data_IF_680412669648
#
_entry.id   IF_680412669648
#
_cell.length_a   1.000
_cell.length_b   1.000
_cell.length_c   1.000
_cell.angle_alpha   90.00
_cell.angle_beta   90.00
_cell.angle_gamma   90.00
#
_symmetry.space_group_name_H-M   'P 1'
#
loop_
_entity.id
_entity.type
_entity.pdbx_description
1 polymer ?
#
# COMPACT_ATOMS: atom_id res chain seq x y z
N UNK A 1 10.81 -8.82 33.38
CA UNK A 1 11.60 -7.46 33.70
C UNK A 1 10.52 -6.61 34.23
N UNK A 2 11.38 -5.52 35.37
CA UNK A 2 10.05 -4.68 35.21
C UNK A 2 9.86 -4.23 34.33
N UNK A 3 10.49 -3.30 33.56
CA UNK A 3 10.29 -2.10 32.21
C UNK A 3 9.04 -2.49 31.70
N UNK A 4 9.43 -3.89 31.30
CA UNK A 4 8.16 -4.72 30.57
C UNK A 4 6.73 -4.51 31.29
N UNK A 5 6.69 -4.81 32.13
CA UNK A 5 5.46 -4.75 32.98
C UNK A 5 5.09 -3.42 33.40
N UNK A 6 5.39 -2.29 33.62
CA UNK A 6 5.35 -1.07 33.49
C UNK A 6 4.58 -0.95 32.26
N UNK A 7 5.76 -1.07 31.12
CA UNK A 7 5.02 -1.16 29.64
C UNK A 7 3.83 -1.67 29.41
N UNK A 8 3.38 -3.06 30.15
CA UNK A 8 2.24 -3.54 30.04
C UNK A 8 1.19 -2.88 30.23
N UNK A 9 1.87 -2.44 31.98
CA UNK A 9 0.57 -1.52 32.50
C UNK A 9 -0.01 -0.50 31.93
N UNK A 10 1.13 0.06 31.13
CA UNK A 10 0.92 1.26 30.84
C UNK A 10 -0.24 1.28 29.32
N UNK A 11 -0.10 0.28 28.37
CA UNK A 11 -0.91 -0.68 27.16
C UNK A 11 -2.52 -0.55 28.01
N UNK A 12 -2.45 -1.24 29.12
CA UNK A 12 -3.81 -1.76 30.00
C UNK A 12 -4.26 -0.70 30.08
N UNK A 13 -3.67 0.36 30.71
CA UNK A 13 -4.46 2.09 31.62
C UNK A 13 -5.00 2.35 30.00
N UNK A 14 -4.18 2.57 28.96
CA UNK A 14 -4.79 3.74 27.86
C UNK A 14 -6.49 2.59 26.89
N UNK A 15 -6.53 1.70 27.59
CA UNK A 15 -7.37 0.94 27.31
C UNK A 15 -6.96 -0.01 26.02
N UNK A 16 -5.57 -0.52 25.69
CA UNK A 16 -5.35 -1.77 24.33
C UNK A 16 -6.16 -2.83 24.92
N UNK A 17 -6.84 -3.77 24.16
CA UNK A 17 -7.23 -5.23 24.59
C UNK A 17 -5.71 -5.95 24.85
N UNK A 18 -6.18 -6.79 25.62
CA UNK A 18 -5.57 -7.93 26.13
C UNK A 18 -4.48 -8.64 25.27
N UNK A 19 -4.84 -8.94 23.94
CA UNK A 19 -4.09 -9.18 22.78
C UNK A 19 -2.31 -8.09 22.84
N UNK A 20 -2.75 -6.72 22.76
CA UNK A 20 -2.03 -5.60 22.58
C UNK A 20 -0.98 -5.73 23.59
N UNK A 21 -1.48 -6.41 25.08
CA UNK A 21 -0.78 -6.29 26.05
C UNK A 21 0.57 -7.31 26.32
N UNK A 22 0.46 -7.75 25.13
CA UNK A 22 1.54 -9.46 24.99
C UNK A 22 2.71 -8.91 25.23
N UNK A 23 3.82 -9.56 25.40
CA UNK A 23 5.38 -9.17 25.21
C UNK A 23 6.02 -8.56 24.20
N UNK A 24 5.64 -8.69 22.93
CA UNK A 24 6.02 -8.27 21.55
C UNK A 24 5.60 -6.87 21.51
N UNK A 25 3.96 -6.58 22.14
CA UNK A 25 3.34 -5.29 22.18
C UNK A 25 4.50 -3.90 23.27
N UNK A 26 4.96 -4.99 24.10
CA UNK A 26 5.84 -3.97 25.21
C UNK A 26 7.48 -3.71 24.42
N UNK A 27 7.53 -4.66 24.29
CA UNK A 27 8.90 -4.26 23.75
C UNK A 27 9.13 -3.41 22.08
N UNK A 28 7.94 -3.53 21.79
CA UNK A 28 7.44 -2.73 20.40
C UNK A 28 7.62 -1.07 20.97
N UNK A 29 7.10 -1.01 22.15
CA UNK A 29 6.67 0.37 22.61
C UNK A 29 8.06 0.55 23.38
N UNK A 30 8.55 -0.02 23.80
CA UNK A 30 9.70 0.35 24.56
C UNK A 30 11.35 0.72 23.69
N UNK A 31 11.32 0.05 22.34
CA UNK A 31 12.22 0.53 21.05
C UNK A 31 11.80 1.64 20.72
N UNK A 32 10.05 1.48 20.22
CA UNK A 32 9.54 3.11 19.78
C UNK A 32 10.39 4.30 20.59
N UNK A 33 10.12 3.97 22.27
CA UNK A 33 10.59 4.69 23.00
C UNK A 33 11.73 4.93 23.44
N UNK A 34 12.67 4.21 22.78
CA UNK A 34 14.12 4.48 23.16
C UNK A 34 14.71 4.17 24.28
N UNK A 35 14.04 3.08 24.91
CA UNK A 35 13.74 3.12 26.46
C UNK A 35 14.28 1.44 26.69
N UNK A 36 15.70 1.88 27.50
CA UNK A 36 16.36 0.53 28.09
C UNK A 36 15.82 0.23 29.53
N UNK A 37 16.11 -0.77 30.08
CA UNK A 37 15.73 -1.66 31.19
C UNK A 37 15.79 -0.65 32.27
N UNK A 38 16.67 -0.06 32.48
CA UNK A 38 17.53 0.85 33.65
C UNK A 38 16.82 2.34 33.17
N UNK A 39 16.33 2.46 31.95
CA UNK A 39 16.01 4.43 31.81
C UNK A 39 14.82 4.56 32.55
N UNK A 40 14.93 5.87 32.57
CA UNK A 40 13.67 6.58 33.96
C UNK A 40 12.50 6.78 32.23
N UNK A 41 11.37 6.95 32.58
CA UNK A 41 10.14 7.20 31.18
C UNK A 41 10.64 8.49 31.11
N UNK A 42 10.81 9.37 31.47
CA UNK A 42 10.78 10.84 31.11
C UNK A 42 11.76 11.02 29.84
N UNK A 43 12.74 10.04 29.67
CA UNK A 43 14.16 10.01 28.34
C UNK A 43 13.51 9.43 27.41
N UNK A 44 11.82 8.88 27.45
CA UNK A 44 11.21 8.22 26.08
C UNK A 44 11.14 9.44 24.81
N UNK A 45 11.53 8.96 23.68
CA UNK A 45 11.71 10.00 22.42
C UNK A 45 10.78 8.90 21.54
N UNK A 46 10.67 9.68 19.98
CA UNK A 46 9.63 9.42 19.71
C UNK A 46 10.16 9.40 17.86
N UNK A 47 11.58 8.73 18.06
CA UNK A 47 12.46 8.88 17.05
C UNK A 47 11.85 7.95 15.22
N UNK A 48 12.09 8.18 14.35
CA UNK A 48 11.18 7.43 13.27
C UNK A 48 12.26 6.17 12.92
N UNK A 49 11.10 5.19 13.37
CA UNK A 49 12.31 3.85 13.53
C UNK A 49 11.24 2.50 12.55
N UNK A 50 12.43 1.62 12.36
CA UNK A 50 11.84 0.65 11.29
C UNK A 50 11.73 -0.60 12.30
N UNK A 51 10.89 -1.60 11.75
CA UNK A 51 10.23 -2.80 12.63
C UNK A 51 11.52 -3.82 12.57
N UNK A 52 12.74 -3.77 11.21
CA UNK A 52 13.89 -4.03 11.96
C UNK A 52 14.47 -3.67 13.26
N UNK A 53 14.82 -2.30 13.53
CA UNK A 53 15.40 -1.64 14.22
C UNK A 53 14.44 -2.05 15.76
N UNK A 54 13.10 -1.86 15.71
CA UNK A 54 12.81 -2.54 17.03
C UNK A 54 12.98 -4.02 17.35
N UNK A 55 12.99 -5.13 16.41
CA UNK A 55 13.39 -6.49 16.40
C UNK A 55 14.96 -6.14 16.77
N UNK A 56 15.94 -5.28 16.51
CA UNK A 56 17.39 -5.25 16.86
C UNK A 56 17.48 -4.73 18.55
N UNK A 57 16.64 -3.25 18.89
CA UNK A 57 16.27 -2.89 19.84
C UNK A 57 15.93 -4.49 21.54
N UNK A 58 15.62 -4.88 20.46
CA UNK A 58 14.67 -5.33 21.53
C UNK A 58 15.20 -7.17 21.98
N UNK A 59 15.93 -7.68 21.08
CA UNK A 59 17.39 -8.55 21.10
C UNK A 59 18.26 -7.68 22.28
N UNK A 60 18.30 -6.90 21.55
CA UNK A 60 20.30 -6.03 22.06
C UNK A 60 19.90 -5.94 23.81
N UNK A 61 18.92 -5.20 24.14
CA UNK A 61 18.08 -4.76 25.35
C UNK A 61 17.53 -5.43 26.24
N UNK A 62 17.05 -6.03 25.99
CA UNK A 62 15.94 -7.00 26.73
C UNK A 62 16.04 -8.66 26.78
N UNK A 63 17.46 -9.03 26.11
CA UNK A 63 17.65 -10.30 26.06
C UNK A 63 16.51 -11.34 25.31
N UNK A 64 16.08 -11.11 24.58
CA UNK A 64 14.94 -11.59 23.57
C UNK A 64 16.17 -11.99 22.34
N UNK A 65 15.84 -12.97 21.33
CA UNK A 65 15.69 -13.90 20.52
C UNK A 65 15.40 -14.00 18.93
N UNK A 66 14.65 -12.39 18.89
CA UNK A 66 13.78 -12.74 17.75
C UNK A 66 14.46 -12.45 16.06
N UNK A 67 13.89 -13.43 15.67
CA UNK A 67 14.74 -13.54 14.02
C UNK A 67 13.77 -12.94 12.58
N UNK A 68 14.97 -12.38 12.07
CA UNK A 68 13.96 -11.45 11.07
C UNK A 68 12.86 -11.87 10.69
N UNK A 69 12.92 -12.84 10.14
CA UNK A 69 11.37 -13.32 9.67
C UNK A 69 9.74 -13.20 10.74
N UNK A 70 10.34 -12.93 12.07
CA UNK A 70 9.20 -12.08 12.90
C UNK A 70 9.25 -10.34 12.28
N UNK A 71 9.54 -10.08 11.69
CA UNK A 71 9.13 -8.82 11.35
C UNK A 71 7.37 -8.47 10.96
N UNK A 72 6.97 -9.82 10.52
CA UNK A 72 5.50 -9.73 9.89
C UNK A 72 5.19 -9.88 11.40
N UNK A 73 5.53 -10.38 12.53
CA UNK A 73 4.63 -10.77 13.40
C UNK A 73 4.60 -9.72 14.06
N UNK A 74 5.66 -8.96 14.63
CA UNK A 74 5.76 -7.35 15.24
C UNK A 74 4.86 -6.66 14.44
N UNK A 75 4.28 -6.29 12.84
CA UNK A 75 3.38 -5.89 12.34
C UNK A 75 2.28 -5.89 12.94
N UNK A 76 2.01 -6.91 12.70
CA UNK A 76 0.47 -7.58 12.99
C UNK A 76 0.00 -7.51 13.75
N UNK A 77 0.96 -7.98 15.26
CA UNK A 77 0.28 -8.01 16.10
C UNK A 77 0.51 -6.43 17.48
N UNK A 78 1.42 -5.61 16.97
CA UNK A 78 1.98 -4.32 17.64
C UNK A 78 1.35 -3.45 16.49
N UNK A 79 2.42 -3.21 15.70
CA UNK A 79 2.61 -1.83 14.94
C UNK A 79 0.76 -1.35 14.38
N UNK A 80 0.40 -2.63 13.71
CA UNK A 80 -0.78 -2.28 12.70
C UNK A 80 -1.97 -2.25 14.22
N UNK A 81 -2.19 -2.32 15.12
CA UNK A 81 -3.27 -1.95 16.18
C UNK A 81 -2.83 -0.32 16.60
N UNK A 82 -1.42 -0.71 17.72
CA UNK A 82 -0.71 0.67 17.83
C UNK A 82 -1.37 2.11 16.82
N UNK A 83 -1.26 1.89 15.62
CA UNK A 83 -1.25 2.90 14.42
C UNK A 83 -2.78 2.84 14.40
N UNK A 84 -4.04 1.82 14.59
CA UNK A 84 -5.22 2.04 14.37
C UNK A 84 -5.74 2.69 15.65
N UNK A 85 -5.25 2.62 16.45
CA UNK A 85 -5.03 3.27 18.24
C UNK A 85 -4.59 4.79 18.49
N UNK A 86 -4.26 4.90 17.10
CA UNK A 86 -3.29 6.17 17.37
C UNK A 86 -2.07 6.75 18.42
N UNK A 87 -1.76 5.73 19.18
CA UNK A 87 -0.30 5.92 19.39
C UNK A 87 1.03 5.85 18.87
N UNK A 88 1.39 4.98 17.41
CA UNK A 88 2.03 5.82 16.48
C UNK A 88 1.44 6.26 15.13
N UNK A 89 2.13 6.89 14.92
CA UNK A 89 1.53 7.27 13.20
C UNK A 89 3.08 6.99 12.49
N UNK A 90 3.42 6.46 10.89
CA UNK A 90 3.66 6.38 9.73
C UNK A 90 3.76 7.43 8.91
N UNK A 91 4.87 7.43 8.39
CA UNK A 91 5.69 8.64 7.34
C UNK A 91 4.95 8.82 6.18
N UNK A 92 3.88 8.29 5.70
CA UNK A 92 3.05 8.19 4.42
C UNK A 92 3.53 7.54 3.26
N UNK A 93 4.70 7.00 3.48
CA UNK A 93 5.22 6.35 2.34
C UNK A 93 4.46 4.76 1.93
N UNK A 94 4.59 4.39 0.95
CA UNK A 94 3.82 3.30 0.55
C UNK A 94 4.51 1.81 1.48
N UNK A 95 3.71 0.97 1.79
CA UNK A 95 4.13 -0.49 3.06
C UNK A 95 5.28 -0.88 2.55
N UNK A 96 5.57 -0.69 0.77
CA UNK A 96 6.34 -2.10 0.72
C UNK A 96 7.55 -0.95 0.31
N UNK A 97 7.88 0.14 0.71
CA UNK A 97 9.22 1.21 0.75
C UNK A 97 9.78 0.76 1.89
N UNK A 98 11.34 0.98 1.17
CA UNK A 98 12.19 0.77 2.34
C UNK A 98 11.80 1.80 3.16
N UNK A 99 11.55 2.94 3.11
CA UNK A 99 11.39 4.02 3.64
C UNK A 99 10.91 4.15 4.75
N UNK A 100 9.68 3.00 4.88
CA UNK A 100 8.65 3.14 5.63
C UNK A 100 8.92 3.09 6.93
N UNK A 101 8.69 4.14 8.11
CA UNK A 101 8.84 4.17 9.18
C UNK A 101 7.70 4.35 9.85
N UNK A 102 7.85 4.11 11.42
CA UNK A 102 6.70 4.50 12.32
C UNK A 102 7.57 5.11 13.25
N UNK A 103 6.83 6.15 14.10
CA UNK A 103 7.04 7.09 14.92
C UNK A 103 5.78 6.86 16.69
N UNK A 104 6.32 6.98 17.78
CA UNK A 104 5.21 7.67 18.81
C UNK A 104 4.25 9.18 18.04
N UNK A 105 3.59 9.06 18.77
CA UNK A 105 2.69 10.38 18.57
C UNK A 105 2.78 11.13 19.85
N UNK A 106 3.31 12.15 19.28
CA UNK A 106 3.36 13.43 20.43
C UNK A 106 2.23 13.53 22.26
N UNK A 107 1.11 13.23 21.23
CA UNK A 107 0.62 12.74 22.86
C UNK A 107 0.69 11.58 23.71
N UNK A 108 0.60 10.26 23.17
CA UNK A 108 1.04 9.55 23.65
C UNK A 108 2.55 9.39 24.42
N UNK A 109 3.87 10.35 23.97
CA UNK A 109 5.22 10.65 24.25
C UNK A 109 4.92 11.44 25.55
N UNK A 110 4.17 12.74 25.25
CA UNK A 110 4.00 13.09 26.58
C UNK A 110 3.49 12.50 27.53
N UNK A 111 2.55 11.31 27.12
CA UNK A 111 1.72 10.66 28.51
C UNK A 111 2.97 9.88 29.18
N UNK A 112 3.79 9.26 27.83
CA UNK A 112 4.40 8.29 28.75
C UNK A 112 5.78 9.05 29.43
N UNK A 113 6.24 10.03 29.18
CA UNK A 113 7.00 10.80 29.96
C UNK A 113 7.12 10.92 31.26
N UNK A 114 5.47 10.78 31.69
CA UNK A 114 5.19 11.00 32.78
C UNK A 114 4.81 9.57 33.70
N UNK A 115 4.86 8.92 33.13
CA UNK A 115 4.74 7.38 33.91
C UNK A 115 5.61 7.61 35.66
N UNK A 116 4.63 7.20 36.46
CA UNK A 116 5.09 6.87 37.77
C UNK A 116 5.18 8.69 38.70
N UNK A 117 5.13 9.64 37.75
CA UNK A 117 5.18 10.79 38.16
C UNK A 117 3.85 10.94 39.02
N UNK A 118 3.77 12.12 39.69
CA UNK A 118 2.20 12.21 40.77
C UNK A 118 1.05 13.13 39.43
N UNK A 119 1.71 13.63 38.36
CA UNK A 119 1.31 14.11 36.79
C UNK A 119 0.29 13.26 36.03
N UNK A 120 1.24 11.70 36.17
CA UNK A 120 0.68 10.38 35.37
C UNK A 120 -0.95 10.29 35.41
N UNK A 121 -1.71 10.21 36.49
CA UNK A 121 -3.19 9.96 36.38
C UNK A 121 -4.18 11.46 35.93
N UNK A 122 -3.11 12.21 35.70
CA UNK A 122 -3.70 13.48 35.00
C UNK A 122 -4.07 13.39 33.00
N UNK A 123 -2.23 12.98 33.27
CA UNK A 123 -2.24 12.98 31.94
C UNK A 123 -2.83 11.57 30.95
N UNK A 124 -2.76 10.28 31.66
CA UNK A 124 -3.76 9.62 30.99
C UNK A 124 -5.11 9.95 31.06
N UNK A 125 -5.86 10.79 31.85
CA UNK A 125 -6.98 10.70 31.95
C UNK A 125 -7.79 11.62 30.82
N UNK A 126 -6.38 12.95 30.86
CA UNK A 126 -6.93 13.73 29.46
C UNK A 126 -6.70 12.54 28.29
N UNK A 127 -5.98 11.77 28.31
CA UNK A 127 -5.53 11.36 27.01
C UNK A 127 -6.57 10.69 26.65
N UNK A 128 -7.23 9.73 27.30
CA UNK A 128 -8.64 8.83 27.37
C UNK A 128 -9.76 9.86 26.63
N UNK A 129 -9.91 10.36 27.27
CA UNK A 129 -10.81 12.18 27.36
C UNK A 129 -10.91 12.44 25.69
N UNK A 130 -9.79 12.64 25.14
CA UNK A 130 -9.26 12.76 23.78
C UNK A 130 -9.01 11.80 22.88
N UNK A 131 -8.97 10.93 23.03
CA UNK A 131 -8.71 9.49 22.49
C UNK A 131 -9.17 9.16 21.31
N UNK A 132 -10.61 9.21 21.55
CA UNK A 132 -11.55 8.90 19.95
C UNK A 132 -11.49 10.46 19.01
N UNK A 133 -11.01 11.34 19.67
CA UNK A 133 -10.47 12.75 18.77
C UNK A 133 -9.83 12.27 17.79
N UNK A 134 -8.36 11.95 18.24
CA UNK A 134 -7.22 11.87 18.23
C UNK A 134 -7.25 10.40 17.18
N UNK A 135 -8.01 9.33 17.18
CA UNK A 135 -7.70 9.00 16.62
C UNK A 135 -8.90 8.79 15.29
N UNK A 136 -9.85 9.73 15.52
CA UNK A 136 -10.30 10.47 14.27
C UNK A 136 -9.74 11.77 13.30
N UNK A 137 -8.68 12.44 14.10
CA UNK A 137 -8.16 13.10 13.36
C UNK A 137 -6.56 12.68 12.47
N UNK A 138 -5.82 11.11 13.30
CA UNK A 138 -5.06 10.77 12.60
C UNK A 138 -5.75 9.85 11.21
N UNK A 139 -6.81 10.02 11.63
CA UNK A 139 -7.54 8.93 10.36
C UNK A 139 -7.91 9.94 8.90
N UNK A 140 -8.35 11.35 9.41
CA UNK A 140 -8.37 12.29 8.91
C UNK A 140 -7.12 12.71 7.77
N UNK A 141 -5.84 12.62 9.31
CA UNK A 141 -4.60 13.25 8.35
C UNK A 141 -4.45 12.45 7.46
N UNK A 142 -4.75 10.99 7.46
CA UNK A 142 -4.51 9.74 6.43
C UNK A 142 -5.21 9.94 5.51
N UNK A 143 -6.59 10.30 5.86
CA UNK A 143 -7.43 10.99 4.16
C UNK A 143 -6.99 11.49 3.23
N UNK A 144 -6.76 12.78 4.14
CA UNK A 144 -6.09 13.76 3.19
C UNK A 144 -5.14 13.39 1.99
N UNK A 145 -4.18 12.40 3.00
CA UNK A 145 -2.73 12.21 2.13
C UNK A 145 -3.11 11.25 1.03
N UNK A 146 -4.42 10.12 1.01
CA UNK A 146 -4.93 9.68 -0.15
C UNK A 146 -5.85 10.17 -1.24
N UNK A 147 -5.29 9.54 -2.48
CA UNK A 147 -5.51 9.98 -3.63
C UNK A 147 -7.02 9.68 -4.01
N UNK A 148 -7.97 10.35 -4.10
CA UNK A 148 -9.27 10.48 -4.71
C UNK A 148 -8.85 9.61 -6.52
N UNK A 149 -10.19 8.67 -6.26
CA UNK A 149 -10.17 8.25 -7.93
C UNK A 149 -11.37 7.99 -8.36
N UNK A 150 -12.37 8.42 -9.62
CA UNK A 150 -13.25 8.05 -10.12
C UNK A 150 -13.19 6.30 -11.05
N UNK A 151 -14.05 5.42 -10.88
CA UNK A 151 -13.87 4.55 -11.40
C UNK A 151 -15.56 4.09 -11.41
N UNK A 152 -15.97 3.81 -12.70
CA UNK A 152 -17.15 3.35 -13.02
C UNK A 152 -18.38 4.06 -12.62
N UNK A 153 -18.04 5.30 -12.97
CA UNK A 153 -18.72 6.76 -11.79
C UNK A 153 -18.71 6.87 -10.41
N UNK A 154 -18.10 6.05 -10.00
CA UNK A 154 -18.06 5.93 -8.41
C UNK A 154 -16.76 5.91 -7.87
N UNK A 155 -16.59 7.76 -6.70
CA UNK A 155 -15.66 7.97 -5.94
C UNK A 155 -14.50 6.45 -5.03
N UNK A 156 -13.67 6.64 -5.11
CA UNK A 156 -13.00 5.80 -4.20
C UNK A 156 -11.65 6.83 -4.11
N UNK A 157 -10.74 5.95 -2.66
CA UNK A 157 -9.30 6.23 -2.70
C UNK A 157 -8.47 5.57 -2.58
N UNK A 158 -7.14 6.03 -3.32
CA UNK A 158 -6.21 4.93 -3.36
C UNK A 158 -5.06 5.32 -2.38
N UNK A 159 -4.41 4.57 -1.71
CA UNK A 159 -3.11 5.01 -1.12
C UNK A 159 -2.01 5.38 -1.97
N UNK A 160 -1.20 6.47 -0.87
CA UNK A 160 -0.60 7.26 -1.85
C UNK A 160 1.02 6.32 -2.55
N UNK A 161 1.51 6.75 -3.55
CA UNK A 161 2.42 6.08 -3.93
C UNK A 161 2.35 5.81 -5.39
N UNK A 162 3.42 5.95 -6.32
CA UNK A 162 3.65 6.01 -7.66
C UNK A 162 2.89 4.76 -8.13
N UNK A 163 2.74 3.83 -7.83
CA UNK A 163 2.13 2.83 -8.17
C UNK A 163 0.54 3.03 -8.94
N UNK A 164 -0.05 3.77 -7.56
CA UNK A 164 -1.07 3.77 -7.31
C UNK A 164 -1.81 4.80 -8.24
N UNK A 165 -0.61 5.97 -8.23
CA UNK A 165 -0.31 7.14 -9.31
C UNK A 165 -0.74 6.67 -10.43
N UNK A 166 0.12 5.77 -11.13
CA UNK A 166 0.07 5.68 -12.20
C UNK A 166 -1.20 4.81 -12.40
N UNK A 167 -2.11 3.62 -11.90
CA UNK A 167 -3.49 3.04 -11.74
C UNK A 167 -4.57 3.81 -11.97
N UNK A 168 -4.62 5.66 -11.30
CA UNK A 168 -5.33 6.55 -11.33
C UNK A 168 -5.38 7.01 -12.97
N UNK A 169 -3.83 7.12 -13.36
CA UNK A 169 -3.53 7.84 -14.43
C UNK A 169 -3.97 6.71 -15.81
N UNK A 170 -3.65 5.35 -15.48
CA UNK A 170 -4.49 4.63 -16.49
C UNK A 170 -6.05 4.60 -16.52
N UNK A 171 -7.12 4.89 -15.20
CA UNK A 171 -8.24 4.87 -15.40
C UNK A 171 -8.85 6.48 -15.90
N UNK A 172 -8.13 7.26 -15.38
CA UNK A 172 -8.52 8.81 -15.72
C UNK A 172 -7.84 9.71 -17.03
N UNK A 173 -6.83 8.76 -17.41
CA UNK A 173 -6.32 9.64 -18.91
C UNK A 173 -6.17 8.29 -19.84
N UNK A 174 -5.59 7.48 -19.08
CA UNK A 174 -5.55 6.32 -20.51
C UNK A 174 -6.94 5.77 -20.83
N UNK A 175 -7.81 5.31 -19.94
CA UNK A 175 -8.83 4.61 -20.52
C UNK A 175 -10.16 5.69 -21.01
N UNK A 176 -10.09 6.72 -21.15
CA UNK A 176 -10.77 7.70 -22.02
C UNK A 176 -10.48 7.80 -23.22
N UNK A 177 -9.14 7.84 -23.21
CA UNK A 177 -8.45 7.86 -24.63
C UNK A 177 -8.35 6.81 -25.41
N UNK A 178 -8.23 5.72 -24.97
CA UNK A 178 -7.77 3.89 -25.91
C UNK A 178 -8.70 3.16 -25.55
N UNK A 179 -9.85 3.22 -24.40
CA UNK A 179 -10.45 2.59 -23.92
C UNK A 179 -12.25 3.36 -23.51
N UNK A 180 -12.64 3.95 -24.33
CA UNK A 180 -13.56 4.94 -24.32
C UNK A 180 -14.49 3.79 -24.26
N UNK A 181 -15.70 3.92 -23.10
CA UNK A 181 -17.04 3.89 -22.17
C UNK A 181 -16.51 2.44 -21.57
N UNK A 182 -15.21 1.92 -21.29
CA UNK A 182 -14.74 0.68 -20.65
C UNK A 182 -15.25 0.90 -19.66
N UNK A 183 -15.64 -0.24 -19.05
CA UNK A 183 -16.14 -0.47 -17.50
C UNK A 183 -14.67 -1.14 -16.88
N UNK A 184 -14.42 -0.50 -15.81
CA UNK A 184 -13.09 -0.97 -14.93
C UNK A 184 -14.36 -2.59 -13.92
N UNK A 185 -13.19 -3.44 -14.46
CA UNK A 185 -13.59 -4.52 -13.78
C UNK A 185 -13.02 -5.34 -12.87
N UNK A 186 -11.61 -4.53 -12.65
CA UNK A 186 -10.52 -5.03 -11.53
C UNK A 186 -9.49 -3.77 -11.58
N UNK A 187 -8.80 -3.08 -10.26
CA UNK A 187 -8.26 -2.96 -9.57
C UNK A 187 -7.38 -3.12 -8.30
N UNK A 188 -6.54 -3.45 -7.80
CA UNK A 188 -5.86 -3.66 -6.83
C UNK A 188 -5.67 -2.02 -6.46
N UNK A 189 -5.50 -1.82 -4.88
CA UNK A 189 -4.74 -0.95 -4.27
C UNK A 189 -3.64 -1.68 -3.43
N UNK A 190 -2.22 -0.75 -3.77
CA UNK A 190 -1.32 -1.34 -2.38
C UNK A 190 -1.41 -1.61 -1.10
N UNK A 191 -2.94 -1.07 -0.55
CA UNK A 191 -3.15 -1.67 1.03
C UNK A 191 -4.63 -2.31 0.69
N UNK A 192 -5.55 -2.30 0.21
CA UNK A 192 -6.90 -2.80 -0.53
C UNK A 192 -6.26 -3.77 -1.94
N UNK A 193 -6.01 -4.48 -1.64
CA UNK A 193 -5.98 -6.12 -2.95
C UNK A 193 -6.79 -5.88 -3.88
N UNK A 194 -8.40 -5.51 -3.71
CA UNK A 194 -9.45 -5.33 -4.55
C UNK A 194 -10.65 -4.51 -4.31
N UNK A 195 -9.51 -3.30 -4.55
CA UNK A 195 -10.53 -2.49 -4.15
C UNK A 195 -12.02 -2.36 -5.68
N UNK A 196 -11.59 -2.83 -6.54
CA UNK A 196 -12.43 -3.00 -7.65
C UNK A 196 -12.20 -4.06 -7.94
N UNK A 197 -13.66 -5.09 -7.78
CA UNK A 197 -13.51 -6.32 -8.25
C UNK A 197 -14.56 -6.80 -8.98
N UNK A 198 -15.30 -6.78 -9.90
CA UNK A 198 -16.43 -7.34 -10.45
C UNK A 198 -16.72 -8.80 -10.57
N UNK A 199 -16.55 -9.51 -9.98
CA UNK A 199 -16.97 -11.36 -9.75
C UNK A 199 -17.53 -11.54 -11.25
N UNK A 200 -19.03 -11.23 -11.29
CA UNK A 200 -19.96 -11.60 -11.95
C UNK A 200 -19.88 -11.31 -13.76
N UNK A 201 -19.16 -9.96 -13.82
CA UNK A 201 -18.79 -9.75 -15.71
C UNK A 201 -17.86 -10.20 -15.76
N UNK A 202 -16.56 -10.32 -14.66
CA UNK A 202 -15.53 -11.14 -15.15
C UNK A 202 -15.74 -12.70 -15.27
N UNK A 203 -16.65 -13.59 -14.39
CA UNK A 203 -16.86 -14.29 -14.80
C UNK A 203 -18.11 -15.01 -15.72
N UNK A 204 -18.95 -13.88 -16.48
CA UNK A 204 -19.81 -13.91 -17.65
C UNK A 204 -18.42 -13.66 -19.10
N UNK A 205 -17.66 -13.14 -19.06
CA UNK A 205 -16.85 -12.86 -20.02
C UNK A 205 -15.86 -14.10 -20.24
N UNK A 206 -15.83 -15.13 -19.02
CA UNK A 206 -14.86 -16.33 -19.10
C UNK A 206 -13.50 -16.44 -18.30
N UNK A 207 -13.66 -15.50 -17.20
CA UNK A 207 -12.49 -15.11 -16.42
C UNK A 207 -13.02 -16.12 -15.10
N UNK A 208 -11.99 -17.23 -15.34
CA UNK A 208 -12.56 -17.70 -13.91
C UNK A 208 -11.06 -17.01 -12.85
N UNK A 209 -11.55 -16.83 -11.64
CA UNK A 209 -10.41 -16.20 -10.93
C UNK A 209 -10.35 -17.05 -9.52
N UNK A 210 -9.26 -18.07 -9.70
CA UNK A 210 -9.15 -18.67 -8.62
C UNK A 210 -8.19 -17.78 -7.35
N UNK A 211 -8.18 -18.37 -6.30
CA UNK A 211 -7.50 -17.71 -4.88
C UNK A 211 -6.35 -17.24 -5.55
N UNK A 212 -5.71 -18.47 -6.14
CA UNK A 212 -4.26 -17.94 -6.63
C UNK A 212 -3.58 -17.84 -7.57
N UNK A 213 -4.72 -17.29 -8.05
CA UNK A 213 -4.21 -16.56 -9.90
C UNK A 213 -3.74 -15.10 -9.34
N UNK A 214 -2.48 -14.34 -9.85
CA UNK A 214 -1.92 -12.98 -9.89
C UNK A 214 -2.63 -12.17 -11.46
N UNK A 215 -3.84 -11.26 -10.73
CA UNK A 215 -4.32 -10.61 -11.55
C UNK A 215 -3.45 -9.64 -11.95
N UNK A 216 -3.66 -9.13 -13.12
CA UNK A 216 -3.08 -7.66 -14.00
C UNK A 216 -3.58 -6.65 -12.98
N UNK A 217 -3.04 -5.51 -13.18
CA UNK A 217 -3.13 -4.76 -12.14
C UNK A 217 -4.59 -3.59 -12.62
N UNK A 218 -4.70 -3.54 -13.67
CA UNK A 218 -6.05 -2.95 -13.98
C UNK A 218 -6.46 -3.79 -15.20
N UNK A 219 -7.91 -3.92 -15.07
CA UNK A 219 -8.53 -5.02 -15.91
C UNK A 219 -9.92 -4.17 -16.35
N UNK A 220 -9.66 -3.64 -17.89
CA UNK A 220 -10.98 -2.44 -18.17
C UNK A 220 -11.67 -3.82 -19.66
N UNK A 221 -13.04 -3.46 -19.23
CA UNK A 221 -13.81 -4.02 -20.34
C UNK A 221 -14.61 -2.99 -21.17
N UNK A 222 -14.53 -3.10 -22.70
CA UNK A 222 -15.16 -2.57 -23.68
C UNK A 222 -16.37 -3.00 -24.34
N UNK A 223 -17.38 -2.96 -23.90
CA UNK A 223 -18.18 -3.71 -24.76
C UNK A 223 -19.07 -3.78 -25.93
N UNK A 224 -18.71 -2.59 -26.68
CA UNK A 224 -18.74 -1.96 -27.84
C UNK A 224 -17.93 -2.46 -29.13
N UNK A 225 -16.75 -2.97 -28.38
CA UNK A 225 -16.06 -3.61 -29.61
C UNK A 225 -15.73 -5.00 -28.81
N UNK A 226 -16.06 -5.28 -27.90
CA UNK A 226 -15.87 -6.52 -27.20
C UNK A 226 -14.43 -7.10 -26.80
N UNK A 227 -13.79 -5.89 -26.30
CA UNK A 227 -12.25 -5.82 -25.69
C UNK A 227 -12.24 -5.74 -24.70
N UNK A 228 -10.83 -7.04 -24.30
CA UNK A 228 -10.48 -6.42 -22.54
C UNK A 228 -9.02 -6.31 -22.78
N UNK A 229 -9.02 -5.48 -21.64
CA UNK A 229 -7.80 -4.65 -21.43
C UNK A 229 -7.35 -5.24 -20.34
N UNK A 230 -5.64 -5.59 -20.28
CA UNK A 230 -5.09 -6.16 -19.37
C UNK A 230 -3.66 -5.24 -19.34
N UNK A 231 -3.79 -4.60 -17.82
CA UNK A 231 -2.96 -2.99 -17.83
C UNK A 231 -1.73 -3.69 -16.93
N UNK A 232 -0.46 -3.66 -16.83
CA UNK A 232 0.47 -3.79 -15.76
C UNK A 232 0.96 -2.20 -15.47
N UNK A 233 1.07 -2.04 -14.16
CA UNK A 233 1.35 -0.69 -13.81
C UNK A 233 2.77 -0.26 -13.12
N UNK A 234 3.80 -0.49 -14.22
CA UNK A 234 5.41 -0.55 -13.50
C UNK A 234 5.69 0.45 -13.37
N UNK A 235 6.37 0.02 -11.66
CA UNK A 235 6.97 1.22 -10.83
C UNK A 235 8.47 0.63 -11.01
N UNK A 236 8.53 -0.63 -10.24
CA UNK A 236 9.86 -1.16 -9.68
C UNK A 236 10.20 -2.67 -10.22
N UNK A 237 8.80 -2.98 -10.86
CA UNK A 237 8.66 -4.89 -11.09
C UNK A 237 7.92 -5.36 -11.77
N UNK A 238 7.91 -5.85 -12.95
CA UNK A 238 7.05 -7.10 -13.79
C UNK A 238 6.33 -6.10 -15.08
N UNK A 239 6.84 -5.65 -15.96
CA UNK A 239 6.26 -5.26 -17.07
C UNK A 239 5.37 -6.49 -18.10
N UNK A 240 4.47 -6.25 -19.18
CA UNK A 240 3.80 -7.24 -19.78
C UNK A 240 5.28 -7.99 -20.62
N UNK A 241 5.94 -9.01 -19.84
CA UNK A 241 6.84 -9.33 -20.44
C UNK A 241 6.29 -10.80 -21.28
N UNK A 242 7.03 -11.88 -21.89
CA UNK A 242 6.46 -12.91 -22.56
C UNK A 242 5.75 -14.14 -21.71
N UNK A 243 6.26 -14.51 -20.61
CA UNK A 243 5.87 -15.39 -19.43
C UNK A 243 4.27 -15.02 -18.95
N UNK A 244 4.44 -13.11 -18.51
CA UNK A 244 3.26 -12.67 -18.42
C UNK A 244 2.29 -12.87 -19.04
N UNK A 245 2.34 -12.48 -20.47
CA UNK A 245 1.13 -12.70 -21.36
C UNK A 245 0.87 -13.92 -21.45
N UNK A 246 1.85 -15.08 -21.36
CA UNK A 246 1.33 -16.71 -21.18
C UNK A 246 0.32 -16.86 -20.06
N UNK A 247 0.86 -16.19 -18.71
CA UNK A 247 -0.08 -16.54 -17.29
C UNK A 247 -1.37 -15.63 -18.02
N UNK A 248 -1.42 -14.80 -18.17
CA UNK A 248 -2.76 -14.28 -18.57
C UNK A 248 -3.63 -14.91 -19.64
N UNK A 249 -3.08 -15.21 -20.41
CA UNK A 249 -3.33 -16.19 -21.74
C UNK A 249 -4.09 -17.60 -21.25
N UNK A 250 -3.09 -18.09 -20.25
CA UNK A 250 -3.99 -19.26 -19.69
C UNK A 250 -5.06 -18.63 -18.88
N UNK A 251 -5.28 -17.83 -17.82
CA UNK A 251 -6.21 -17.48 -17.12
C UNK A 251 -7.44 -17.11 -17.73
N UNK A 252 -6.90 -16.84 -18.96
CA UNK A 252 -8.34 -16.03 -20.08
C UNK A 252 -8.12 -16.64 -21.25
N UNK A 253 -8.23 -18.17 -21.18
CA UNK A 253 -8.43 -19.19 -22.32
C UNK A 253 -9.94 -19.11 -23.07
N UNK A 254 -10.53 -18.88 -21.70
CA UNK A 254 -12.19 -19.13 -22.17
C UNK A 254 -12.64 -17.34 -22.56
N UNK A 255 -11.89 -16.93 -22.14
CA UNK A 255 -12.35 -15.41 -23.19
C UNK A 255 -12.58 -14.91 -23.96
N UNK A 256 -13.84 -14.84 -25.01
CA UNK A 256 -14.00 -14.54 -26.38
C UNK A 256 -13.66 -13.07 -26.80
N UNK A 257 -13.53 -11.89 -25.73
CA UNK A 257 -13.22 -10.78 -25.83
C UNK A 257 -11.74 -10.61 -26.38
N UNK A 258 -11.67 -9.50 -27.35
CA UNK A 258 -10.43 -9.34 -28.24
C UNK A 258 -9.46 -9.10 -26.94
N UNK A 259 -8.12 -9.41 -27.18
CA UNK A 259 -7.20 -9.41 -25.36
C UNK A 259 -6.67 -8.38 -25.94
N UNK A 260 -6.44 -7.31 -25.04
CA UNK A 260 -4.99 -5.76 -25.59
C UNK A 260 -4.21 -5.85 -24.18
N UNK A 261 -2.45 -6.37 -23.92
CA UNK A 261 -2.31 -6.37 -23.38
C UNK A 261 -1.35 -4.94 -23.55
N UNK A 262 -1.31 -4.04 -22.01
CA UNK A 262 -0.42 -3.03 -22.29
C UNK A 262 0.31 -2.70 -20.87
N UNK A 263 1.47 -2.62 -21.24
CA UNK A 263 2.56 -1.69 -20.03
C UNK A 263 2.36 -0.71 -20.01
N UNK A 264 2.07 0.29 -18.76
CA UNK A 264 2.00 1.66 -18.35
C UNK A 264 3.18 1.95 -17.39
N UNK A 265 3.42 3.14 -17.80
CA UNK A 265 4.82 3.55 -17.01
C UNK A 265 4.15 5.09 -16.78
N UNK A 266 4.78 5.84 -15.56
CA UNK A 266 4.70 7.37 -15.53
C UNK A 266 5.70 7.95 -16.54
N UNK A 267 6.89 7.72 -16.92
CA UNK A 267 7.56 8.39 -17.29
C UNK A 267 8.66 7.85 -18.34
N UNK A 268 9.37 8.85 -19.06
CA UNK A 268 10.42 7.79 -20.04
C UNK A 268 11.67 7.08 -19.41
N UNK A 269 11.94 7.80 -18.67
CA UNK A 269 13.08 7.12 -17.69
C UNK A 269 12.84 5.78 -17.60
N UNK A 270 11.55 5.59 -16.41
CA UNK A 270 10.87 4.44 -16.32
C UNK A 270 10.78 3.24 -17.56
N UNK A 271 10.33 3.71 -18.39
CA UNK A 271 10.03 3.09 -19.78
C UNK A 271 11.70 2.67 -20.39
N UNK A 272 12.79 3.44 -20.53
CA UNK A 272 13.85 3.01 -20.90
C UNK A 272 14.73 1.85 -20.02
N UNK A 273 14.21 1.73 -18.80
CA UNK A 273 15.12 0.40 -17.74
C UNK A 273 14.11 -0.78 -18.18
N UNK A 274 12.39 -0.92 -18.86
CA UNK A 274 12.41 -2.01 -19.02
C UNK A 274 12.16 -2.63 -20.56
N UNK A 275 12.38 -1.58 -21.31
CA UNK A 275 12.17 -1.94 -22.94
C UNK A 275 12.84 -3.09 -23.55
N UNK A 276 13.77 -3.49 -22.41
CA UNK A 276 14.51 -5.14 -22.96
C UNK A 276 13.57 -6.33 -22.92
N UNK A 277 12.90 -6.21 -21.84
CA UNK A 277 11.59 -7.20 -21.22
C UNK A 277 10.33 -7.40 -22.05
N UNK A 278 10.18 -6.18 -22.57
CA UNK A 278 8.79 -5.87 -23.26
C UNK A 278 8.72 -7.12 -23.90
N UNK A 279 7.26 -7.95 -23.68
CA UNK A 279 6.42 -8.35 -25.03
C UNK A 279 6.06 -7.97 -26.46
N UNK A 280 6.05 -8.34 -27.51
CA UNK A 280 5.63 -8.21 -28.62
C UNK A 280 4.42 -8.16 -28.75
N UNK A 281 3.32 -7.39 -30.12
CA UNK A 281 2.36 -7.60 -29.61
C UNK A 281 1.54 -7.28 -28.70
N UNK A 282 2.12 -6.06 -27.99
CA UNK A 282 1.83 -5.50 -27.05
C UNK A 282 1.91 -3.81 -26.79
N UNK A 283 0.89 -3.18 -26.20
CA UNK A 283 1.08 -1.84 -26.07
C UNK A 283 1.71 -1.19 -24.72
N UNK A 284 2.68 -0.11 -25.29
CA UNK A 284 2.94 0.68 -24.22
C UNK A 284 2.24 1.93 -24.04
N UNK A 285 2.13 2.24 -22.92
CA UNK A 285 1.52 3.62 -22.69
C UNK A 285 2.00 4.40 -21.75
N UNK A 286 2.47 5.57 -21.89
CA UNK A 286 3.64 6.59 -20.71
C UNK A 286 2.79 7.93 -20.71
N UNK A 287 2.47 7.51 -19.04
CA UNK A 287 1.43 8.93 -18.54
C UNK A 287 1.96 10.73 -18.41
N UNK A 288 2.97 10.48 -18.68
CA UNK A 288 4.08 11.89 -19.22
C UNK A 288 3.60 12.08 -20.68
N UNK A 289 3.22 11.28 -21.60
CA UNK A 289 2.52 11.45 -23.13
C UNK A 289 1.30 11.16 -23.04
N UNK A 290 0.47 11.26 -22.32
CA UNK A 290 -0.40 10.68 -22.32
C UNK A 290 -1.77 10.23 -23.99
N UNK A 291 -1.47 11.35 -24.55
CA UNK A 291 -1.93 11.33 -26.03
C UNK A 291 -1.41 10.38 -27.06
N UNK A 292 -0.24 9.52 -26.78
CA UNK A 292 0.32 8.42 -27.29
C UNK A 292 0.47 7.13 -26.76
N UNK A 293 0.92 6.72 -27.98
CA UNK A 293 0.93 4.63 -27.19
C UNK A 293 2.21 4.70 -28.38
N UNK A 294 3.01 3.54 -27.63
CA UNK A 294 3.83 2.63 -28.52
C UNK A 294 3.34 1.32 -28.61
N UNK A 295 3.25 0.70 -30.04
CA UNK A 295 3.06 -0.14 -30.24
C UNK A 295 4.16 -1.24 -30.64
N UNK A 296 4.85 -2.40 -29.77
CA UNK A 296 5.76 -3.48 -30.01
C UNK A 296 5.40 -4.08 -30.71
N UNK A 297 5.41 -3.93 -32.05
CA UNK A 297 5.46 -4.80 -33.49
C UNK A 297 5.42 -4.10 -34.53
N UNK A 298 5.75 -4.83 -36.12
CA UNK A 298 5.70 -3.83 -37.17
C UNK A 298 4.41 -4.18 -38.42
N UNK A 299 3.92 -5.25 -37.94
CA UNK A 299 2.78 -6.07 -39.05
C UNK A 299 1.48 -5.08 -39.46
N UNK A 300 1.24 -3.92 -38.75
CA UNK A 300 -0.11 -3.01 -38.69
C UNK A 300 0.09 -1.60 -38.71
N UNK A 301 1.35 -0.90 -38.72
CA UNK A 301 1.09 0.28 -39.08
C UNK A 301 2.12 0.84 -39.95
N UNK A 302 3.07 0.64 -40.77
CA UNK A 302 3.34 0.94 -41.59
C UNK A 302 2.89 2.62 -42.39
N UNK A 303 3.10 3.34 -42.55
CA UNK A 303 2.56 4.23 -43.73
C UNK A 303 3.20 5.57 -43.65
N UNK A 304 2.68 6.54 -44.42
CA UNK A 304 2.96 7.58 -44.74
C UNK A 304 2.25 8.75 -43.59
N UNK A 305 2.48 8.87 -42.26
CA UNK A 305 1.77 10.01 -41.59
C UNK A 305 1.41 11.67 -41.93
N UNK A 306 0.34 12.27 -42.10
CA UNK A 306 0.08 13.55 -42.06
C UNK A 306 0.27 14.12 -41.04
N UNK A 307 1.61 14.83 -41.29
CA UNK A 307 2.34 16.03 -39.83
C UNK A 307 1.13 16.94 -39.58
N UNK A 308 0.55 17.07 -38.96
CA UNK A 308 -0.19 18.26 -38.49
C UNK A 308 0.47 19.69 -38.68
N UNK A 309 -0.08 20.49 -39.34
CA UNK A 309 0.25 22.44 -39.28
C UNK A 309 0.22 23.22 -38.40
#
# INVERSE_FOLDING_TARGET
MPKIEEARAFLEEIGMPKAQQADICCLTLLAMADLKPEDGWEKATNHWIWIHDVIAFANEHYATTYAENSRETFRKQAMHHFRTAALIEDNGKATNSPNYRYCITEEVLSVLRGYGTFRWRENIRRYNLYHEKLIDMYASKKKMQMMPVKINNQDFQFSPGKHNQLQKAIIEEFAPRFAPDSECLYVGDTTEKDLVKNVNKLRMLGFEITLHDKMPDVVLYREDKNWIYFVESVTSVGPMDPKRILEITEMTKDVTAGKIFVTAFLDFGTYKKFTDSLAWNTEVWIADMPDHMIHLNGDRFMGPRKLLK
#
